data_IF_094903266292
#
_entry.id   IF_094903266292
#
_cell.length_a   1.000
_cell.length_b   1.000
_cell.length_c   1.000
_cell.angle_alpha   90.00
_cell.angle_beta   90.00
_cell.angle_gamma   90.00
#
_symmetry.space_group_name_H-M   'P 1'
#
loop_
_entity.id
_entity.type
_entity.pdbx_description
1 polymer ?
#
# COMPACT_ATOMS: atom_id res chain seq x y z
N UNK A 1 12.24 -21.33 -34.69
CA UNK A 1 11.00 -20.06 -34.83
C UNK A 1 11.53 -19.34 -33.74
N UNK A 2 11.89 -18.01 -33.64
CA UNK A 2 12.52 -16.93 -32.58
C UNK A 2 11.48 -16.82 -31.94
N UNK A 3 11.89 -17.14 -30.56
CA UNK A 3 10.49 -16.89 -29.48
C UNK A 3 9.77 -15.24 -29.33
N UNK A 4 9.34 -14.74 -29.62
CA UNK A 4 8.40 -13.58 -29.75
C UNK A 4 9.17 -12.93 -28.69
N UNK A 5 9.02 -13.45 -27.22
CA UNK A 5 9.31 -12.40 -26.32
C UNK A 5 11.29 -13.27 -25.46
N UNK A 6 12.16 -13.45 -26.40
CA UNK A 6 13.72 -13.56 -25.89
C UNK A 6 13.66 -14.51 -25.31
N UNK A 7 12.69 -15.35 -24.15
CA UNK A 7 12.75 -15.80 -23.02
C UNK A 7 12.49 -17.47 -23.74
N UNK A 8 13.12 -18.71 -23.29
CA UNK A 8 13.14 -19.48 -23.65
C UNK A 8 12.47 -20.60 -22.59
N UNK A 9 10.97 -21.18 -22.29
CA UNK A 9 10.47 -22.24 -21.62
C UNK A 9 11.61 -22.95 -20.73
N UNK A 10 11.31 -22.35 -19.46
CA UNK A 10 12.07 -22.90 -18.41
C UNK A 10 13.69 -22.72 -18.46
N UNK A 11 13.77 -21.10 -18.96
CA UNK A 11 14.91 -20.74 -18.79
C UNK A 11 14.39 -19.38 -17.47
N UNK A 12 15.82 -19.25 -16.72
CA UNK A 12 15.76 -17.97 -15.52
C UNK A 12 15.66 -16.49 -16.16
N UNK A 13 14.15 -15.91 -16.20
CA UNK A 13 14.11 -14.73 -16.53
C UNK A 13 16.04 -14.00 -16.16
N UNK A 14 16.46 -13.07 -17.02
CA UNK A 14 17.58 -12.43 -16.31
C UNK A 14 16.88 -11.54 -14.78
N UNK A 15 18.11 -11.59 -14.21
CA UNK A 15 17.93 -10.40 -12.92
C UNK A 15 17.89 -8.81 -13.40
N UNK A 16 16.80 -8.66 -13.00
CA UNK A 16 16.53 -6.82 -13.71
C UNK A 16 14.92 -6.89 -14.74
N UNK A 17 14.35 -7.81 -14.95
CA UNK A 17 13.59 -8.36 -15.81
C UNK A 17 12.21 -9.07 -15.04
N UNK A 18 12.51 -9.33 -14.06
CA UNK A 18 11.32 -10.43 -13.28
C UNK A 18 11.11 -9.23 -11.90
N UNK A 19 10.09 -9.13 -11.46
CA UNK A 19 9.35 -8.89 -10.15
C UNK A 19 8.47 -9.88 -9.81
N UNK A 20 9.05 -10.21 -8.51
CA UNK A 20 7.76 -11.41 -8.20
C UNK A 20 6.52 -11.12 -7.20
N UNK A 21 5.11 -10.92 -6.93
CA UNK A 21 4.02 -11.14 -6.33
C UNK A 21 4.31 -12.07 -5.02
N UNK A 22 4.57 -12.09 -4.22
CA UNK A 22 4.67 -13.01 -2.40
C UNK A 22 3.67 -12.91 -1.72
N UNK A 23 3.54 -13.89 -1.44
CA UNK A 23 2.15 -14.11 -0.74
C UNK A 23 3.52 -14.60 1.02
N UNK A 24 2.99 -14.00 1.62
CA UNK A 24 3.85 -14.28 2.94
C UNK A 24 3.04 -14.89 4.13
N UNK A 25 3.29 -16.43 4.24
CA UNK A 25 2.24 -17.09 5.41
C UNK A 25 2.67 -16.65 6.47
N UNK A 26 3.44 -16.15 7.42
CA UNK A 26 4.30 -15.61 8.43
C UNK A 26 4.72 -14.98 8.26
N UNK A 27 4.55 -13.62 9.09
CA UNK A 27 5.28 -12.83 9.50
C UNK A 27 6.36 -12.64 10.57
N UNK A 28 7.84 -12.27 10.92
CA UNK A 28 8.30 -12.77 12.57
C UNK A 28 7.22 -11.85 13.82
N UNK A 29 6.77 -10.40 13.39
CA UNK A 29 6.39 -10.15 14.20
C UNK A 29 5.16 -8.92 13.82
N UNK A 30 4.28 -10.26 13.60
CA UNK A 30 2.78 -9.55 12.75
C UNK A 30 2.14 -8.62 14.11
N UNK A 31 1.43 -7.44 13.32
CA UNK A 31 0.49 -6.53 14.06
C UNK A 31 -0.99 -6.98 14.29
N UNK A 32 -1.47 -7.10 15.49
CA UNK A 32 -2.61 -7.76 15.34
C UNK A 32 -3.96 -6.69 14.59
N UNK A 33 -3.77 -5.54 13.90
CA UNK A 33 -4.58 -5.74 13.26
C UNK A 33 -4.47 -6.22 11.43
N UNK A 34 -3.50 -6.61 11.01
CA UNK A 34 -3.49 -7.22 10.13
C UNK A 34 -3.36 -8.57 10.00
N UNK A 35 -4.56 -9.11 9.29
CA UNK A 35 -4.56 -11.07 8.86
C UNK A 35 -3.63 -11.46 7.66
N UNK A 36 -3.00 -10.46 6.49
CA UNK A 36 -2.76 -10.98 5.62
C UNK A 36 -1.82 -10.34 5.20
N UNK A 37 -0.29 -10.97 4.78
CA UNK A 37 0.74 -9.95 3.85
C UNK A 37 1.12 -10.37 2.78
N UNK A 38 1.44 -9.70 2.27
CA UNK A 38 2.23 -10.13 0.55
C UNK A 38 3.75 -8.97 0.69
N UNK A 39 3.74 -9.43 -0.62
CA UNK A 39 5.25 -8.34 -0.64
C UNK A 39 5.74 -8.25 -2.49
N UNK A 40 6.89 -8.10 -2.57
CA UNK A 40 7.04 -7.74 -3.65
C UNK A 40 8.78 -8.15 -3.70
N UNK A 41 9.32 -9.42 -4.26
CA UNK A 41 10.56 -9.84 -4.53
C UNK A 41 11.09 -9.92 -5.67
N UNK A 42 12.70 -8.80 -5.74
CA UNK A 42 13.17 -8.94 -6.56
C UNK A 42 14.36 -10.16 -6.56
N UNK A 43 15.04 -10.64 -7.50
CA UNK A 43 16.09 -11.61 -7.90
C UNK A 43 17.68 -10.84 -7.12
N UNK A 44 17.33 -9.83 -7.59
CA UNK A 44 19.08 -8.64 -7.31
C UNK A 44 18.63 -8.50 -5.74
N UNK A 45 17.80 -7.71 -5.04
CA UNK A 45 17.45 -7.00 -4.30
C UNK A 45 16.94 -7.89 -2.87
N UNK A 46 16.41 -8.86 -3.29
CA UNK A 46 15.34 -9.04 -2.25
C UNK A 46 13.69 -8.95 -2.09
N UNK A 47 13.34 -8.58 -0.59
CA UNK A 47 12.11 -8.26 -0.97
C UNK A 47 11.63 -6.69 -0.82
N UNK A 48 11.67 -6.07 -1.39
CA UNK A 48 11.23 -4.80 -1.58
C UNK A 48 10.43 -3.73 -1.27
N UNK A 49 9.17 -5.04 -0.96
CA UNK A 49 7.92 -4.07 -0.29
C UNK A 49 7.56 -5.05 0.69
N UNK A 50 6.54 -4.87 1.60
CA UNK A 50 5.74 -5.49 2.17
C UNK A 50 4.53 -4.74 2.54
N UNK A 51 3.39 -5.55 2.14
CA UNK A 51 1.79 -5.20 2.55
C UNK A 51 1.19 -5.92 3.43
N UNK A 52 0.48 -5.30 4.78
CA UNK A 52 -0.10 -5.74 5.64
C UNK A 52 -1.32 -5.00 5.11
N UNK A 53 -2.46 -6.41 5.25
CA UNK A 53 -4.24 -6.02 5.25
C UNK A 53 -4.77 -6.54 6.16
N UNK A 54 -5.30 -5.69 6.65
CA UNK A 54 -6.61 -5.48 7.64
C UNK A 54 -7.52 -6.78 6.77
N UNK A 55 -8.38 -7.56 7.67
CA UNK A 55 -9.73 -8.12 7.35
C UNK A 55 -10.74 -7.10 6.85
N UNK A 56 -11.65 -7.37 5.72
CA UNK A 56 -12.68 -6.68 5.29
C UNK A 56 -13.86 -6.05 6.43
N UNK A 57 -13.91 -5.14 6.15
CA UNK A 57 -15.15 -4.31 6.87
C UNK A 57 -16.43 -4.31 6.14
N UNK A 58 -17.27 -4.94 6.52
CA UNK A 58 -18.25 -4.70 5.81
C UNK A 58 -19.85 -3.86 6.03
N UNK A 59 -20.53 -3.61 5.57
CA UNK A 59 -21.91 -2.76 5.75
C UNK A 59 -21.74 -1.87 6.74
N UNK A 60 -20.17 -1.13 6.45
CA UNK A 60 -20.05 -0.32 6.78
C UNK A 60 -19.46 1.11 6.29
N UNK A 61 -20.46 1.89 5.49
CA UNK A 61 -20.66 2.66 4.47
C UNK A 61 -19.91 4.00 4.96
N UNK A 62 -19.62 4.29 6.08
CA UNK A 62 -18.95 5.79 7.08
C UNK A 62 -17.14 5.08 7.17
N UNK A 63 -16.91 3.83 6.82
CA UNK A 63 -15.55 3.04 7.21
C UNK A 63 -15.27 3.43 8.87
N UNK A 64 -15.89 3.28 9.46
CA UNK A 64 -16.03 3.30 10.73
C UNK A 64 -14.71 2.96 11.61
N UNK A 65 -14.82 1.43 11.56
CA UNK A 65 -14.09 0.75 11.81
C UNK A 65 -12.59 0.45 10.81
N UNK A 66 -12.76 0.80 10.05
CA UNK A 66 -11.34 1.10 9.14
C UNK A 66 -10.31 2.24 10.17
N UNK A 67 -11.24 3.31 9.64
CA UNK A 67 -10.74 4.58 10.21
C UNK A 67 -10.26 4.35 11.71
N UNK A 68 -11.05 3.93 12.67
CA UNK A 68 -10.44 3.81 13.87
C UNK A 68 -9.20 3.00 13.91
N UNK A 69 -9.21 1.70 12.67
CA UNK A 69 -7.72 1.02 12.68
C UNK A 69 -6.87 1.91 12.36
N UNK A 70 -7.11 2.44 11.22
CA UNK A 70 -6.26 3.55 10.99
C UNK A 70 -5.34 4.53 11.79
N UNK A 71 -6.57 5.18 12.40
CA UNK A 71 -6.15 6.13 13.64
C UNK A 71 -4.94 5.76 14.64
N UNK A 72 -5.23 4.30 14.80
CA UNK A 72 -4.25 3.65 15.92
C UNK A 72 -3.25 3.06 15.20
N UNK A 73 -2.92 2.85 14.37
CA UNK A 73 -1.51 2.32 12.89
C UNK A 73 -0.73 3.68 13.43
N UNK A 74 -1.46 4.63 12.49
CA UNK A 74 -1.45 5.76 12.95
C UNK A 74 -0.57 6.39 13.99
N UNK A 75 -1.32 6.18 15.09
CA UNK A 75 -0.39 6.70 16.36
C UNK A 75 0.92 6.15 16.88
N UNK A 76 0.40 4.67 16.71
CA UNK A 76 1.71 3.88 16.64
C UNK A 76 2.94 4.00 16.05
N UNK A 77 2.66 4.30 14.31
CA UNK A 77 3.74 4.42 13.52
C UNK A 77 4.22 5.95 13.95
N UNK A 78 3.92 6.72 14.42
CA UNK A 78 3.73 7.73 14.32
C UNK A 78 4.71 8.44 15.73
N UNK A 79 4.60 7.32 17.19
CA UNK A 79 5.98 7.24 17.69
C UNK A 79 6.90 6.86 17.31
N UNK A 80 6.92 5.63 16.38
CA UNK A 80 8.13 5.06 15.83
C UNK A 80 8.87 5.83 14.96
N UNK A 81 8.30 6.38 13.85
CA UNK A 81 9.15 7.04 13.03
C UNK A 81 8.69 8.80 12.87
N UNK A 82 7.44 9.19 13.56
CA UNK A 82 7.62 10.30 14.15
C UNK A 82 6.35 11.06 13.03
N UNK A 83 6.07 12.00 12.53
CA UNK A 83 5.04 12.87 11.44
C UNK A 83 5.03 12.02 10.32
N UNK A 84 4.23 12.06 10.14
CA UNK A 84 3.81 11.67 8.48
C UNK A 84 3.76 13.06 7.93
N UNK A 85 4.18 13.00 6.49
CA UNK A 85 3.45 13.41 5.30
C UNK A 85 1.60 13.05 5.32
N UNK A 86 1.27 13.89 5.49
CA UNK A 86 -0.77 14.11 5.34
C UNK A 86 -0.52 14.75 3.97
N UNK A 87 -1.42 13.24 3.67
CA UNK A 87 -2.21 13.76 2.09
C UNK A 87 -3.60 13.04 1.88
N UNK A 88 -4.35 13.87 3.08
CA UNK A 88 -5.58 13.73 3.00
C UNK A 88 -5.98 14.65 1.91
N UNK A 89 -6.25 13.89 0.38
CA UNK A 89 -6.69 14.54 -0.78
C UNK A 89 -8.75 14.21 -0.56
N UNK A 90 -9.16 15.46 -0.02
CA UNK A 90 -10.55 15.57 -0.33
C UNK A 90 -11.15 16.30 -1.77
N UNK A 91 -11.76 15.96 -2.38
CA UNK A 91 -11.98 16.55 -3.11
C UNK A 91 -13.23 16.96 -3.29
N UNK A 92 -13.26 17.79 -1.97
CA UNK A 92 -14.84 17.65 -1.38
C UNK A 92 -15.61 19.09 -2.26
N UNK A 93 -15.23 19.84 -3.38
CA UNK A 93 -15.94 20.92 -4.18
C UNK A 93 -16.91 20.29 -4.87
N UNK A 94 -17.27 18.69 -5.17
CA UNK A 94 -18.26 18.62 -6.39
C UNK A 94 -18.92 17.16 -5.75
N UNK A 95 -18.72 17.07 -4.67
CA UNK A 95 -18.98 15.39 -4.15
C UNK A 95 -20.30 15.69 -3.05
N UNK A 96 -21.52 14.99 -3.38
CA UNK A 96 -22.56 15.15 -1.96
C UNK A 96 -22.48 14.79 -0.61
N UNK A 97 -22.62 15.29 0.47
CA UNK A 97 -22.36 14.75 1.64
C UNK A 97 -23.26 13.27 2.04
N UNK A 98 -24.50 13.19 1.13
CA UNK A 98 -24.86 11.94 0.91
C UNK A 98 -24.41 10.84 0.85
N UNK A 99 -23.27 10.79 -0.31
CA UNK A 99 -22.20 9.35 -0.41
C UNK A 99 -21.55 9.26 0.76
N UNK A 100 -21.66 8.10 1.01
CA UNK A 100 -20.55 7.70 1.90
C UNK A 100 -19.49 7.54 1.33
N UNK A 101 -18.56 7.52 2.92
CA UNK A 101 -17.23 7.71 2.90
C UNK A 101 -16.43 6.34 2.33
N UNK A 102 -16.94 5.40 1.95
CA UNK A 102 -16.55 3.75 0.74
C UNK A 102 -16.90 4.31 -0.54
N UNK A 103 -18.29 4.70 -0.38
CA UNK A 103 -17.99 5.32 -1.88
C UNK A 103 -17.30 6.57 -2.56
N UNK A 104 -16.72 7.34 -1.66
CA UNK A 104 -16.19 8.43 -2.19
C UNK A 104 -14.73 7.78 -2.60
N UNK A 105 -14.10 7.05 -1.46
CA UNK A 105 -13.07 6.60 -1.65
C UNK A 105 -12.95 4.93 -3.48
N UNK A 106 -14.32 4.59 -3.57
CA UNK A 106 -13.98 3.90 -4.38
C UNK A 106 -14.28 4.61 -6.09
N UNK A 107 -14.99 5.88 -5.58
CA UNK A 107 -15.17 6.32 -7.10
C UNK A 107 -13.86 7.55 -7.36
N UNK A 108 -12.86 7.34 -6.49
CA UNK A 108 -11.54 8.38 -6.28
C UNK A 108 -11.90 9.13 -6.14
N UNK A 109 -12.95 10.14 -5.45
CA UNK A 109 -13.44 11.14 -4.95
C UNK A 109 -12.39 11.62 -3.79
N UNK A 110 -12.25 10.39 -2.73
CA UNK A 110 -11.62 10.78 -1.77
C UNK A 110 -10.38 9.45 -1.69
N UNK A 111 -9.31 10.41 -1.02
CA UNK A 111 -7.87 9.49 -0.75
C UNK A 111 -7.71 10.10 0.48
N UNK A 112 -7.46 8.23 1.20
CA UNK A 112 -7.42 8.56 2.90
C UNK A 112 -5.81 8.11 3.34
N UNK A 113 -5.11 8.37 3.07
CA UNK A 113 -3.43 8.12 2.97
C UNK A 113 -2.66 8.99 3.53
N UNK A 114 -2.08 8.22 4.48
CA UNK A 114 -0.75 9.16 4.93
C UNK A 114 0.59 7.71 4.40
N UNK A 115 2.13 9.11 4.74
CA UNK A 115 2.97 8.30 4.40
C UNK A 115 4.13 9.37 5.09
N UNK A 116 4.98 7.70 5.81
CA UNK A 116 6.00 8.72 6.11
C UNK A 116 7.69 8.46 5.05
N UNK A 117 8.41 9.33 4.69
CA UNK A 117 9.37 9.41 3.71
C UNK A 117 10.48 9.44 4.61
N UNK A 118 10.90 8.42 4.89
CA UNK A 118 12.59 8.44 5.97
C UNK A 118 13.92 8.37 5.24
N UNK A 119 13.53 8.39 3.99
CA UNK A 119 14.78 8.74 3.18
C UNK A 119 16.04 7.55 3.44
N UNK A 120 17.15 8.10 3.55
CA UNK A 120 18.19 6.80 3.58
C UNK A 120 18.59 6.99 5.05
N UNK A 121 17.98 7.61 6.22
CA UNK A 121 18.50 7.84 7.13
C UNK A 121 18.83 6.64 8.48
N UNK A 122 19.52 6.45 8.90
CA UNK A 122 19.95 5.39 9.55
C UNK A 122 18.74 4.56 10.54
N UNK A 123 17.35 3.99 9.82
CA UNK A 123 16.54 3.43 10.57
C UNK A 123 16.84 1.86 11.05
N UNK A 124 16.35 1.10 11.98
CA UNK A 124 17.14 0.27 12.55
C UNK A 124 16.93 -1.09 11.47
N UNK A 125 15.60 -0.92 10.30
CA UNK A 125 15.17 -1.59 9.38
C UNK A 125 14.88 -1.37 8.46
N UNK A 126 15.97 -0.28 7.77
CA UNK A 126 15.94 0.39 6.35
C UNK A 126 14.80 0.17 5.84
N UNK A 127 13.79 0.81 6.54
CA UNK A 127 12.68 0.97 5.53
C UNK A 127 13.15 2.64 4.83
N UNK A 128 12.42 2.44 4.01
CA UNK A 128 12.26 3.94 3.35
C UNK A 128 10.94 4.86 3.14
N UNK A 129 9.99 4.30 2.80
CA UNK A 129 8.97 4.67 3.26
C UNK A 129 8.08 3.71 3.85
N UNK A 130 6.90 4.13 4.54
CA UNK A 130 5.99 3.74 4.90
C UNK A 130 4.51 4.35 4.95
N UNK A 131 3.51 3.68 3.61
CA UNK A 131 1.78 4.11 3.47
C UNK A 131 1.00 3.57 4.47
N UNK A 132 0.30 4.46 5.19
CA UNK A 132 -1.23 3.73 5.32
C UNK A 132 -2.05 4.08 4.76
N UNK A 133 -3.13 3.46 4.62
CA UNK A 133 -4.08 4.00 3.50
C UNK A 133 -5.53 2.75 3.82
N UNK A 134 -6.64 3.67 3.49
CA UNK A 134 -7.76 3.06 3.82
C UNK A 134 -8.30 2.85 2.11
N UNK A 135 -8.37 1.56 1.95
CA UNK A 135 -9.02 1.60 0.34
C UNK A 135 -10.75 0.40 0.98
N UNK A 136 -11.48 0.75 0.09
CA UNK A 136 -12.79 0.75 -0.76
C UNK A 136 -12.42 -0.53 -1.77
N UNK A 137 -13.28 -1.70 -1.52
CA UNK A 137 -13.23 -2.64 -2.62
C UNK A 137 -14.84 -2.78 -2.70
N UNK A 138 -15.21 -2.96 -4.03
CA UNK A 138 -16.79 -4.00 -4.62
C UNK A 138 -17.72 -2.84 -4.22
N UNK A 139 -17.73 -1.32 -4.23
CA UNK A 139 -18.59 -1.16 -3.75
C UNK A 139 -18.53 0.00 -2.80
N UNK A 140 -19.87 0.63 -2.09
CA UNK A 140 -20.01 1.81 -0.85
C UNK A 140 -20.18 1.35 0.38
N UNK A 141 -19.96 -0.23 0.73
CA UNK A 141 -20.21 -0.98 2.00
C UNK A 141 -18.48 -1.26 2.49
N UNK A 142 -18.01 -1.68 1.46
CA UNK A 142 -16.57 -2.13 2.33
C UNK A 142 -15.25 -1.78 2.24
N UNK A 143 -14.61 -1.78 3.10
CA UNK A 143 -13.18 -1.46 3.17
C UNK A 143 -12.40 -1.86 4.01
N UNK A 144 -10.88 -1.32 3.38
CA UNK A 144 -9.87 -2.42 4.56
C UNK A 144 -8.73 -1.06 4.99
N UNK A 145 -7.48 -1.53 5.41
CA UNK A 145 -6.48 -0.39 5.94
C UNK A 145 -5.47 -1.28 5.39
N UNK A 146 -4.40 -0.89 4.82
CA UNK A 146 -3.62 -1.24 4.23
C UNK A 146 -2.44 -0.46 4.45
N UNK A 147 -1.37 -1.24 4.90
CA UNK A 147 -0.43 -0.81 5.28
C UNK A 147 0.72 -1.35 4.50
N UNK A 148 1.71 -0.98 4.44
CA UNK A 148 2.59 -0.58 2.78
C UNK A 148 4.40 -0.22 3.94
N UNK A 149 4.94 -1.24 3.36
CA UNK A 149 7.00 -1.07 4.05
C UNK A 149 7.54 -0.72 2.84
N UNK A 150 8.01 0.30 2.29
CA UNK A 150 9.03 0.47 1.14
C UNK A 150 10.81 0.31 1.55
N UNK A 151 11.24 -0.82 0.71
CA UNK A 151 12.72 -1.10 1.07
C UNK A 151 13.49 -0.54 -0.39
N UNK A 152 14.52 0.09 -0.03
CA UNK A 152 15.68 -0.07 -0.99
C UNK A 152 15.49 -0.20 -2.25
N UNK A 153 15.46 0.42 -3.83
CA UNK A 153 15.10 -0.19 -4.85
C UNK A 153 13.59 -0.71 -4.90
N UNK A 154 12.62 -0.22 -4.24
CA UNK A 154 11.02 -0.20 -4.06
C UNK A 154 10.72 0.16 -5.60
N UNK A 155 11.29 1.22 -5.87
CA UNK A 155 10.74 2.75 -6.91
C UNK A 155 11.99 2.15 -8.19
N UNK A 156 11.50 1.68 -8.83
CA UNK A 156 12.22 1.81 -10.37
C UNK A 156 11.09 2.41 -11.55
N UNK A 157 10.24 2.06 -11.47
CA UNK A 157 8.79 2.64 -11.94
C UNK A 157 7.50 3.19 -11.71
N UNK A 158 7.04 3.00 -10.38
CA UNK A 158 6.10 3.71 -9.50
C UNK A 158 6.01 4.91 -9.47
N UNK A 159 7.01 5.79 -9.73
CA UNK A 159 6.92 6.97 -9.25
C UNK A 159 6.32 7.81 -10.87
N UNK A 160 6.28 7.32 -12.24
CA UNK A 160 5.93 7.91 -13.31
C UNK A 160 4.48 7.81 -13.58
N UNK A 161 3.58 7.14 -12.85
CA UNK A 161 2.00 6.79 -13.22
C UNK A 161 1.74 8.13 -12.69
N UNK A 162 2.10 9.09 -11.38
CA UNK A 162 1.53 9.86 -11.03
C UNK A 162 1.70 11.09 -11.69
N UNK A 163 2.10 11.29 -12.42
CA UNK A 163 2.59 12.58 -13.27
C UNK A 163 1.69 12.81 -15.03
N UNK A 164 1.19 12.03 -15.28
CA UNK A 164 0.35 11.91 -16.78
C UNK A 164 -1.45 12.45 -16.39
N UNK A 165 -1.63 12.85 -15.60
CA UNK A 165 -3.13 13.45 -15.97
C UNK A 165 -3.13 15.10 -16.23
N UNK A 166 -3.01 15.34 -17.67
CA UNK A 166 -2.81 16.71 -18.26
C UNK A 166 -4.20 17.22 -19.01
#
# INVERSE_FOLDING_TARGET
MANPFGIEASSTVPSGMATYDVTLHSVPEPHPAFKEYSGIWKPENGLVSITGKSETFREDPSASEARRIYAEVKHELTQLYGQPFEDEEISDEDWPEDLGFCSAIDNGARSHTCDWDLGTHDLTDNVQNIMLTIVSDDGDEKSQVWLEYGFPECNDELTKSKGQAS
#
